data_IF_005683235363
#
_entry.id   IF_005683235363
#
_cell.length_a   1.000
_cell.length_b   1.000
_cell.length_c   1.000
_cell.angle_alpha   90.00
_cell.angle_beta   90.00
_cell.angle_gamma   90.00
#
_symmetry.space_group_name_H-M   'P 1'
#
loop_
_entity.id
_entity.type
_entity.pdbx_description
1 polymer ?
#
# COMPACT_ATOMS: atom_id res chain seq x y z
N UNK A 1 10.33 12.82 21.51
CA UNK A 1 10.04 10.97 21.58
C UNK A 1 9.37 10.68 22.87
N UNK A 2 8.05 10.59 21.99
CA UNK A 2 7.17 10.07 23.40
C UNK A 2 7.00 8.76 23.35
N UNK A 3 7.69 8.03 24.84
CA UNK A 3 7.28 6.79 25.21
C UNK A 3 6.29 6.27 25.70
N UNK A 4 5.49 5.33 24.86
CA UNK A 4 4.02 4.74 25.44
C UNK A 4 4.30 3.57 25.96
N UNK A 5 4.84 2.80 26.13
CA UNK A 5 4.66 1.68 26.68
C UNK A 5 5.11 1.68 27.46
N UNK A 6 4.05 0.68 28.88
CA UNK A 6 4.51 0.11 30.42
C UNK A 6 4.12 -1.32 30.52
N UNK A 7 5.60 -1.69 30.82
CA UNK A 7 5.35 -3.20 30.33
C UNK A 7 4.94 -3.61 32.17
N UNK A 8 3.73 -4.26 32.04
CA UNK A 8 3.42 -5.23 32.85
C UNK A 8 2.99 -6.69 32.41
N UNK A 9 3.55 -7.57 33.14
CA UNK A 9 3.24 -9.06 33.08
C UNK A 9 1.93 -9.56 32.25
N UNK A 10 0.64 -8.93 32.28
CA UNK A 10 0.11 -9.44 31.92
C UNK A 10 -1.15 -8.65 30.99
N UNK A 11 -0.87 -8.55 29.70
CA UNK A 11 -1.47 -7.63 28.17
C UNK A 11 -0.83 -6.18 28.84
N UNK A 12 0.21 -6.12 27.19
CA UNK A 12 0.85 -4.75 26.98
C UNK A 12 -0.91 -4.43 26.51
N UNK A 13 -1.31 -3.15 27.12
CA UNK A 13 -2.18 -2.21 27.00
C UNK A 13 -1.67 -1.31 25.76
N UNK A 14 -1.80 -1.25 24.75
CA UNK A 14 -1.30 0.25 23.87
C UNK A 14 -2.62 1.51 24.35
N UNK A 15 -1.19 2.11 25.36
CA UNK A 15 -2.15 3.65 25.66
C UNK A 15 -1.51 4.41 24.38
N UNK A 16 -1.00 4.15 23.46
CA UNK A 16 -0.56 5.49 22.70
C UNK A 16 -1.87 6.57 22.03
N UNK A 17 -2.97 5.65 21.88
CA UNK A 17 -3.64 6.27 21.38
C UNK A 17 -4.09 7.74 22.17
N UNK A 18 -3.92 6.93 23.92
CA UNK A 18 -4.64 8.21 24.89
C UNK A 18 -4.05 8.95 25.31
N UNK A 19 -2.08 8.58 25.23
CA UNK A 19 -1.03 9.55 25.24
C UNK A 19 -1.42 10.88 23.97
N UNK A 20 -1.64 10.59 22.73
CA UNK A 20 -1.19 11.49 21.80
C UNK A 20 -2.48 12.48 21.82
N UNK A 21 -4.21 11.54 22.36
CA UNK A 21 -5.02 12.54 22.73
C UNK A 21 -4.67 13.61 23.70
N UNK A 22 -4.09 13.37 24.95
CA UNK A 22 -3.76 14.01 25.85
C UNK A 22 -3.12 15.08 25.42
N UNK A 23 -1.70 14.80 24.61
CA UNK A 23 -0.97 15.54 24.38
C UNK A 23 -1.42 16.72 23.34
N UNK A 24 -2.16 16.29 22.02
CA UNK A 24 -2.93 17.37 21.37
C UNK A 24 -3.80 17.98 22.23
N UNK A 25 -4.38 17.77 23.31
CA UNK A 25 -5.41 18.55 23.75
C UNK A 25 -4.77 19.63 24.52
N UNK A 26 -3.56 19.19 25.54
CA UNK A 26 -2.77 20.25 26.35
C UNK A 26 -2.29 21.54 25.13
N UNK A 27 -1.46 20.94 23.72
CA UNK A 27 -0.81 21.37 22.92
C UNK A 27 -2.06 23.02 22.31
N UNK A 28 -2.71 22.36 22.23
CA UNK A 28 -3.77 22.82 21.50
C UNK A 28 -4.83 24.05 22.64
N UNK A 29 -4.33 24.26 23.49
CA UNK A 29 -4.80 24.90 24.91
C UNK A 29 -3.85 26.14 25.21
N UNK A 30 -2.34 25.18 25.16
CA UNK A 30 -1.41 26.12 25.66
C UNK A 30 -0.60 27.00 24.43
N UNK A 31 -0.93 26.43 23.04
CA UNK A 31 -0.45 26.72 21.86
C UNK A 31 -1.56 28.07 20.98
N UNK A 32 -1.86 29.05 21.24
CA UNK A 32 -2.18 29.67 19.94
C UNK A 32 -1.78 29.78 18.55
N UNK A 33 -0.87 30.23 18.70
CA UNK A 33 0.27 30.17 17.61
C UNK A 33 0.28 28.84 16.90
N UNK A 34 0.11 27.57 16.91
CA UNK A 34 -0.06 26.81 16.30
C UNK A 34 -1.27 26.67 15.54
N UNK A 35 -1.01 26.78 13.54
CA UNK A 35 -2.61 27.11 13.18
C UNK A 35 -2.36 25.32 12.55
N UNK A 36 -1.61 24.40 12.07
CA UNK A 36 -1.79 23.35 11.65
C UNK A 36 -1.21 22.57 12.56
N UNK A 37 -1.71 20.85 12.40
CA UNK A 37 -2.06 19.94 12.77
C UNK A 37 -1.61 18.60 11.75
N UNK A 38 -0.89 18.16 12.12
CA UNK A 38 -0.38 17.01 11.44
C UNK A 38 -0.27 15.63 12.17
N UNK A 39 -1.23 14.50 11.96
CA UNK A 39 -1.57 13.49 12.76
C UNK A 39 -1.30 12.47 11.95
N UNK A 40 -0.05 11.27 12.10
CA UNK A 40 -0.51 9.79 11.51
C UNK A 40 -0.92 9.03 12.35
N UNK A 41 -1.74 8.66 11.66
CA UNK A 41 -3.37 7.43 12.32
C UNK A 41 -3.79 6.91 10.97
N UNK A 42 -4.23 5.98 11.09
CA UNK A 42 -5.65 5.34 10.61
C UNK A 42 -6.74 4.85 10.93
N UNK A 43 -6.66 5.16 12.00
CA UNK A 43 -7.64 5.12 13.76
C UNK A 43 -8.18 5.90 13.68
N UNK A 44 -9.96 5.50 13.63
CA UNK A 44 -11.11 6.45 13.46
C UNK A 44 -11.53 6.74 14.90
N UNK A 45 -11.19 6.10 15.68
CA UNK A 45 -11.17 6.55 17.30
C UNK A 45 -10.45 8.13 17.20
N UNK A 46 -9.71 8.68 16.20
CA UNK A 46 -9.01 10.00 16.07
C UNK A 46 -10.03 11.09 15.86
N UNK A 47 -11.34 10.80 15.54
CA UNK A 47 -12.18 11.38 14.78
C UNK A 47 -12.69 12.85 15.44
N UNK A 48 -12.68 12.21 16.93
CA UNK A 48 -13.67 13.58 17.77
C UNK A 48 -12.68 14.55 18.34
N UNK A 49 -11.42 14.09 18.51
CA UNK A 49 -10.28 15.26 18.47
C UNK A 49 -10.24 16.20 17.12
N UNK A 50 -9.98 15.02 15.41
CA UNK A 50 -9.92 15.88 14.89
C UNK A 50 -11.15 17.27 13.80
N UNK A 51 -12.21 16.20 14.96
CA UNK A 51 -13.38 17.31 14.32
C UNK A 51 -13.46 18.42 15.18
N UNK A 52 -12.63 18.61 16.43
CA UNK A 52 -12.80 19.55 17.68
C UNK A 52 -11.56 20.32 17.06
N UNK A 53 -10.30 20.30 16.73
CA UNK A 53 -9.48 20.80 16.33
C UNK A 53 -10.20 21.66 14.79
N UNK A 54 -10.64 21.58 14.20
CA UNK A 54 -11.05 21.84 12.88
C UNK A 54 -12.50 23.07 13.09
N UNK A 55 -13.31 22.23 13.86
CA UNK A 55 -14.90 23.08 13.95
C UNK A 55 -14.58 23.71 15.29
N UNK A 56 -14.13 23.90 16.23
CA UNK A 56 -14.21 24.19 17.53
C UNK A 56 -12.60 25.49 17.42
N UNK A 57 -11.91 24.85 17.32
CA UNK A 57 -10.73 25.26 17.24
C UNK A 57 -10.04 26.08 15.99
N UNK A 58 -10.60 26.21 15.07
CA UNK A 58 -10.97 26.78 13.57
C UNK A 58 -8.96 26.33 12.83
N UNK A 59 -8.21 25.11 13.49
CA UNK A 59 -7.09 24.69 13.37
C UNK A 59 -7.01 23.58 11.55
N UNK A 60 -6.10 24.07 10.75
CA UNK A 60 -5.97 22.93 9.99
C UNK A 60 -5.54 21.83 10.36
N UNK A 61 -5.96 20.27 10.03
CA UNK A 61 -5.93 19.00 10.55
C UNK A 61 -5.14 18.78 9.14
N UNK A 62 -4.09 18.01 8.81
CA UNK A 62 -3.70 17.20 7.97
C UNK A 62 -3.62 15.26 8.68
N UNK A 63 -3.90 14.47 8.02
CA UNK A 63 -4.39 13.55 8.54
C UNK A 63 -3.16 12.25 7.71
N UNK A 64 -2.34 11.83 7.87
CA UNK A 64 -1.33 10.67 7.31
C UNK A 64 -1.84 9.35 7.90
N UNK A 65 -2.21 8.25 6.79
CA UNK A 65 -2.66 7.10 7.32
C UNK A 65 -2.21 5.87 6.10
N UNK A 66 -2.65 4.78 6.71
CA UNK A 66 -1.84 3.98 5.03
C UNK A 66 -2.72 3.38 4.58
N UNK A 67 -3.16 3.54 3.16
CA UNK A 67 -4.21 2.97 1.99
C UNK A 67 -5.01 1.91 2.37
N UNK A 68 -4.88 0.74 2.97
CA UNK A 68 -5.30 -0.26 3.77
C UNK A 68 -6.31 -0.45 4.70
N UNK A 69 -5.50 0.57 5.66
CA UNK A 69 -6.18 0.50 6.79
C UNK A 69 -6.82 1.57 7.56
N UNK A 70 -7.07 2.32 7.01
CA UNK A 70 -7.62 4.33 6.71
C UNK A 70 -8.84 4.24 7.24
N UNK A 71 -9.54 4.60 8.59
CA UNK A 71 -10.26 4.76 8.56
C UNK A 71 -11.47 5.64 7.94
N UNK A 72 -12.66 5.47 7.28
CA UNK A 72 -13.34 6.30 6.58
C UNK A 72 -14.14 7.13 7.52
N UNK A 73 -14.01 7.22 9.21
CA UNK A 73 -14.66 8.18 9.72
C UNK A 73 -13.66 9.28 9.74
N UNK A 74 -12.47 9.50 9.38
CA UNK A 74 -11.55 10.95 9.28
C UNK A 74 -11.25 11.12 7.99
N UNK A 75 -12.52 10.59 6.55
CA UNK A 75 -12.57 11.15 5.78
C UNK A 75 -13.59 12.29 5.92
N UNK A 76 -14.15 12.33 6.87
CA UNK A 76 -15.22 13.51 6.96
C UNK A 76 -15.03 14.71 7.74
N UNK A 77 -13.49 14.54 8.26
CA UNK A 77 -13.43 15.74 9.38
C UNK A 77 -12.30 15.93 9.36
N UNK A 78 -11.31 15.77 8.92
CA UNK A 78 -9.70 16.28 8.14
C UNK A 78 -10.12 17.41 7.80
N UNK A 79 -9.41 18.61 7.25
CA UNK A 79 -9.15 19.29 6.50
C UNK A 79 -8.06 18.60 5.14
N UNK A 80 -7.39 17.95 5.76
CA UNK A 80 -6.57 17.19 4.58
C UNK A 80 -6.39 15.83 4.95
N UNK A 81 -6.34 14.75 4.02
CA UNK A 81 -6.04 13.61 3.93
C UNK A 81 -4.72 13.04 3.05
N UNK A 82 -3.39 12.21 3.46
CA UNK A 82 -2.74 11.59 2.97
C UNK A 82 -2.30 10.53 2.73
N UNK A 83 -2.83 9.51 1.91
CA UNK A 83 -2.50 8.28 2.50
C UNK A 83 -1.10 7.74 1.57
N UNK A 84 -0.46 6.31 2.50
CA UNK A 84 1.01 5.99 2.18
C UNK A 84 0.74 4.17 2.22
N UNK A 85 1.53 3.81 0.89
CA UNK A 85 1.60 4.52 0.26
C UNK A 85 0.43 5.21 -1.10
N UNK A 86 1.16 6.19 -1.96
CA UNK A 86 -0.03 7.06 -2.71
C UNK A 86 -0.51 5.84 -3.59
N UNK A 87 -1.78 5.86 -4.41
CA UNK A 87 -1.99 4.77 -5.34
C UNK A 87 -0.99 4.64 -6.32
N UNK A 88 -0.55 5.62 -6.76
CA UNK A 88 0.41 5.44 -8.33
C UNK A 88 1.76 4.50 -7.19
N UNK A 89 2.20 4.64 -6.20
CA UNK A 89 3.61 4.40 -5.75
C UNK A 89 2.91 2.99 -5.25
N UNK A 90 1.86 2.66 -5.21
CA UNK A 90 1.26 1.07 -4.79
C UNK A 90 1.31 0.57 -5.81
N UNK A 91 0.69 1.36 -6.87
CA UNK A 91 0.50 0.45 -8.26
C UNK A 91 2.03 -0.09 -8.62
N UNK A 92 2.87 0.96 -8.54
CA UNK A 92 4.43 0.47 -9.51
C UNK A 92 4.87 -0.47 -8.42
N UNK A 93 4.72 -0.28 -7.10
CA UNK A 93 5.21 -1.83 -6.37
C UNK A 93 4.95 -2.78 -7.05
N UNK A 94 3.43 -3.01 -6.94
CA UNK A 94 2.65 -4.23 -7.49
C UNK A 94 3.24 -4.76 -8.78
N UNK A 95 3.34 -3.74 -9.58
CA UNK A 95 4.15 -3.77 -11.07
C UNK A 95 5.48 -3.95 -11.11
N UNK A 96 6.07 -3.75 -9.93
CA UNK A 96 7.91 -4.36 -10.05
C UNK A 96 7.90 -5.76 -9.04
N UNK A 97 6.84 -6.30 -8.54
CA UNK A 97 6.74 -7.52 -7.99
C UNK A 97 6.14 -8.27 -8.83
N UNK A 98 5.61 -8.07 -9.77
CA UNK A 98 5.17 -8.85 -10.98
C UNK A 98 6.12 -9.52 -12.01
N UNK A 99 6.79 -7.68 -12.59
CA UNK A 99 8.16 -8.16 -13.46
C UNK A 99 9.42 -8.82 -12.72
N UNK A 100 9.29 -8.77 -11.38
CA UNK A 100 10.48 -9.42 -10.67
C UNK A 100 10.14 -10.83 -11.16
N UNK A 101 9.19 -11.45 -10.44
CA UNK A 101 8.58 -12.99 -11.21
C UNK A 101 8.63 -13.07 -11.99
N UNK A 102 8.32 -12.42 -12.99
CA UNK A 102 8.81 -12.47 -14.71
C UNK A 102 9.97 -12.88 -14.98
N UNK A 103 11.26 -12.09 -14.75
CA UNK A 103 12.36 -12.22 -14.55
C UNK A 103 13.01 -13.38 -14.36
N UNK A 104 12.17 -13.87 -12.72
CA UNK A 104 13.14 -15.30 -11.96
C UNK A 104 12.15 -16.51 -13.01
N UNK A 105 11.50 -16.40 -13.51
CA UNK A 105 11.11 -17.25 -13.67
C UNK A 105 11.34 -17.50 -15.59
N UNK A 106 11.77 -16.86 -16.58
CA UNK A 106 12.54 -16.67 -17.78
C UNK A 106 13.91 -17.74 -17.29
N UNK A 107 14.86 -17.56 -16.06
CA UNK A 107 15.67 -17.98 -16.13
C UNK A 107 15.37 -19.49 -15.33
N UNK A 108 13.98 -20.39 -15.18
CA UNK A 108 13.96 -21.68 -15.24
C UNK A 108 13.47 -22.22 -15.85
N UNK A 109 13.32 -22.86 -16.75
CA UNK A 109 13.60 -24.44 -17.90
C UNK A 109 12.32 -25.12 -17.26
N UNK A 110 11.53 -24.90 -15.93
CA UNK A 110 10.65 -25.65 -15.90
C UNK A 110 9.31 -25.42 -15.51
N UNK A 111 9.73 -23.68 -14.90
CA UNK A 111 8.34 -22.86 -14.88
C UNK A 111 7.44 -22.25 -15.65
N UNK A 112 6.52 -22.48 -15.87
CA UNK A 112 5.33 -21.74 -16.96
C UNK A 112 4.68 -20.90 -16.78
N UNK A 113 5.10 -19.39 -16.72
CA UNK A 113 3.83 -18.48 -16.16
C UNK A 113 2.69 -18.77 -16.51
N UNK A 114 1.10 -19.14 -16.03
CA UNK A 114 0.76 -19.13 -16.75
C UNK A 114 -0.13 -17.68 -15.89
N UNK A 115 -1.42 -17.11 -16.56
CA UNK A 115 -1.72 -16.14 -16.01
C UNK A 115 -2.30 -16.57 -14.13
N UNK A 116 -2.60 -17.39 -13.92
CA UNK A 116 -2.60 -18.08 -12.60
C UNK A 116 -1.97 -18.54 -11.53
N UNK A 117 -0.96 -18.79 -12.11
CA UNK A 117 0.24 -19.26 -11.59
C UNK A 117 1.04 -18.12 -11.24
N UNK A 118 1.04 -17.05 -12.10
CA UNK A 118 2.02 -15.74 -11.68
C UNK A 118 1.16 -15.59 -10.49
N UNK A 119 -0.29 -14.90 -10.42
CA UNK A 119 -0.72 -14.50 -9.40
C UNK A 119 -0.70 -14.80 -7.91
N UNK A 120 -0.78 -16.23 -7.91
CA UNK A 120 -0.29 -17.24 -7.39
C UNK A 120 0.98 -17.01 -6.16
N UNK A 121 1.88 -16.99 -7.32
CA UNK A 121 3.21 -17.10 -7.16
C UNK A 121 3.80 -15.55 -6.60
N UNK A 122 3.46 -14.84 -7.22
CA UNK A 122 3.55 -13.18 -6.57
C UNK A 122 2.78 -12.99 -5.23
N UNK A 123 1.74 -13.08 -5.30
CA UNK A 123 0.96 -12.90 -4.11
C UNK A 123 1.82 -13.60 -3.06
N UNK A 124 1.76 -15.23 -3.16
CA UNK A 124 2.50 -15.70 -1.87
C UNK A 124 3.91 -15.41 -1.81
N UNK A 125 4.83 -15.21 -2.55
CA UNK A 125 6.44 -14.72 -2.84
C UNK A 125 6.26 -13.08 -1.92
N UNK A 126 5.16 -12.35 -1.98
CA UNK A 126 5.23 -10.64 -1.55
C UNK A 126 4.36 -11.07 -0.33
N UNK A 127 3.58 -11.82 -0.09
CA UNK A 127 2.46 -11.79 1.28
C UNK A 127 1.44 -10.26 0.85
N UNK A 128 1.02 -10.51 0.11
CA UNK A 128 -0.02 -9.58 -1.03
C UNK A 128 -1.51 -9.89 -1.64
N UNK A 129 -2.09 -9.35 -1.31
CA UNK A 129 -3.34 -10.07 -1.73
C UNK A 129 -3.42 -10.41 -3.38
N UNK A 130 -4.04 -11.74 -3.73
CA UNK A 130 -4.56 -12.44 -5.39
C UNK A 130 -5.13 -11.17 -5.76
N UNK A 131 -6.14 -10.39 -5.49
CA UNK A 131 -6.71 -9.64 -6.08
C UNK A 131 -6.46 -8.02 -6.59
N UNK A 132 -5.23 -7.73 -5.76
CA UNK A 132 -4.54 -6.98 -5.84
C UNK A 132 -3.51 -7.55 -7.06
N UNK A 133 -3.41 -8.42 -6.92
CA UNK A 133 -2.05 -8.96 -8.37
C UNK A 133 -2.63 -8.83 -9.47
N UNK A 134 -4.08 -9.52 -9.48
CA UNK A 134 -4.57 -9.76 -10.59
C UNK A 134 -5.14 -8.28 -11.37
N UNK A 135 -5.26 -7.30 -10.63
CA UNK A 135 -5.94 -6.37 -11.05
C UNK A 135 -4.65 -5.60 -11.86
N UNK A 136 -3.32 -5.65 -11.43
CA UNK A 136 -2.23 -4.98 -11.53
C UNK A 136 -1.78 -5.80 -12.72
N UNK A 137 -1.78 -6.66 -13.10
CA UNK A 137 -1.42 -7.97 -13.92
C UNK A 137 -2.66 -7.69 -15.53
N UNK A 138 -3.83 -7.41 -14.99
CA UNK A 138 -4.79 -6.57 -15.94
C UNK A 138 -4.47 -5.75 -16.66
N UNK A 139 -4.07 -4.84 -15.44
CA UNK A 139 -3.97 -3.26 -16.21
C UNK A 139 -2.46 -3.19 -16.85
N UNK A 140 -1.49 -4.32 -16.47
CA UNK A 140 -0.07 -4.18 -17.16
C UNK A 140 -0.29 -4.61 -18.65
N UNK A 141 -1.59 -5.81 -18.81
CA UNK A 141 -1.50 -6.11 -20.10
C UNK A 141 -2.19 -5.38 -21.08
N UNK A 142 -3.32 -4.73 -20.27
CA UNK A 142 -3.97 -3.51 -21.24
C UNK A 142 -3.01 -2.55 -21.50
N UNK A 143 -2.24 -2.05 -20.87
CA UNK A 143 -0.78 -1.06 -21.50
C UNK A 143 0.20 -1.98 -22.11
N UNK A 144 -0.12 -3.07 -22.62
CA UNK A 144 1.02 -3.57 -23.23
C UNK A 144 2.16 -3.82 -22.64
N UNK A 145 2.43 -3.39 -21.38
CA UNK A 145 3.88 -4.41 -20.91
C UNK A 145 3.63 -6.08 -20.62
N UNK A 146 2.91 -6.58 -20.77
CA UNK A 146 2.83 -7.78 -20.42
C UNK A 146 1.52 -8.23 -21.77
N UNK A 147 1.78 -9.49 -22.05
CA UNK A 147 0.94 -10.04 -22.98
C UNK A 147 0.92 -11.60 -22.75
N UNK A 148 0.03 -12.23 -23.14
CA UNK A 148 -0.26 -14.08 -23.44
C UNK A 148 -0.24 -14.44 -24.98
N UNK A 149 0.65 -15.07 -24.75
CA UNK A 149 1.31 -16.09 -26.03
C UNK A 149 0.82 -17.64 -25.67
N UNK A 150 1.07 -18.74 -27.06
CA UNK A 150 0.19 -19.67 -26.61
C UNK A 150 2.13 -20.37 -26.34
N UNK A 151 2.48 -21.33 -25.71
CA UNK A 151 3.35 -22.02 -25.40
C UNK A 151 2.81 -23.93 -25.22
N UNK A 152 4.10 -24.36 -26.10
CA UNK A 152 3.79 -25.96 -26.67
C UNK A 152 4.55 -26.58 -25.78
N UNK A 153 3.69 -27.35 -24.54
CA UNK A 153 4.74 -28.19 -23.89
C UNK A 153 5.24 -29.33 -23.87
N UNK A 154 4.00 -30.22 -25.34
CA UNK A 154 4.65 -30.86 -26.22
C UNK A 154 4.05 -31.10 -27.23
N UNK A 155 4.20 -31.85 -27.76
CA UNK A 155 2.95 -31.99 -29.14
C UNK A 155 1.39 -31.85 -29.10
N UNK A 156 1.35 -32.33 -28.34
CA UNK A 156 -0.35 -32.68 -27.53
C UNK A 156 -0.75 -31.89 -26.89
N UNK A 157 0.00 -30.66 -25.77
CA UNK A 157 -0.38 -29.58 -25.24
C UNK A 157 0.02 -28.60 -25.21
N UNK A 158 -0.84 -27.25 -25.35
CA UNK A 158 -0.30 -26.14 -25.37
C UNK A 158 -1.26 -25.53 -24.46
N UNK A 159 -0.42 -24.25 -23.44
CA UNK A 159 -0.92 -23.36 -22.92
C UNK A 159 -0.58 -22.09 -23.25
N UNK A 160 -1.74 -21.10 -22.48
CA UNK A 160 -0.94 -20.19 -22.31
C UNK A 160 -0.42 -19.57 -21.19
N UNK A 161 0.76 -18.59 -21.38
CA UNK A 161 1.65 -17.92 -20.82
C UNK A 161 1.55 -16.35 -20.76
N UNK A 162 2.53 -15.77 -19.74
CA UNK A 162 2.28 -14.51 -19.67
C UNK A 162 4.31 -14.39 -19.79
N UNK A 163 3.87 -13.33 -20.79
CA UNK A 163 5.26 -12.56 -21.52
C UNK A 163 5.19 -11.18 -21.30
N UNK A 164 6.31 -10.77 -20.87
CA UNK A 164 7.06 -9.55 -20.81
C UNK A 164 7.32 -9.02 -21.94
N UNK A 165 7.02 -7.48 -22.24
CA UNK A 165 7.45 -6.47 -23.09
C UNK A 165 8.76 -6.16 -22.44
N UNK A 166 10.17 -6.48 -22.46
CA UNK A 166 11.04 -6.15 -21.24
C UNK A 166 11.51 -4.55 -21.98
N UNK A 167 11.81 -4.35 -23.45
CA UNK A 167 11.88 -3.46 -24.14
C UNK A 167 10.94 -1.85 -23.30
N UNK A 168 9.67 -2.27 -23.29
CA UNK A 168 8.98 -1.12 -22.33
C UNK A 168 9.04 -1.27 -20.87
N UNK A 169 8.89 -2.51 -20.35
CA UNK A 169 9.42 -2.84 -19.24
C UNK A 169 10.23 -1.37 -18.48
N UNK A 170 11.85 -1.98 -19.31
CA UNK A 170 12.98 -0.86 -19.03
C UNK A 170 13.04 0.32 -19.11
N UNK A 171 12.11 0.69 -19.99
CA UNK A 171 11.65 2.16 -20.95
C UNK A 171 11.20 2.75 -19.76
N UNK A 172 10.13 2.57 -18.92
CA UNK A 172 9.05 2.39 -17.86
C UNK A 172 9.96 2.57 -16.45
N UNK A 173 11.18 2.19 -16.55
CA UNK A 173 11.60 2.24 -14.93
C UNK A 173 11.35 1.15 -14.20
N UNK A 174 10.53 0.34 -14.57
CA UNK A 174 9.76 -0.77 -13.90
C UNK A 174 10.77 -1.89 -13.37
N UNK A 175 12.12 -1.95 -14.29
CA UNK A 175 13.29 -3.35 -14.20
C UNK A 175 14.46 -2.64 -14.41
N UNK A 176 15.65 -2.81 -13.64
CA UNK A 176 16.50 -2.66 -13.90
C UNK A 176 17.62 -3.84 -14.13
N UNK A 177 18.49 -3.87 -14.64
CA UNK A 177 19.34 -4.97 -15.06
C UNK A 177 20.31 -4.51 -13.97
N UNK A 178 20.46 -5.39 -12.35
CA UNK A 178 21.66 -4.85 -11.65
C UNK A 178 22.35 -5.95 -11.96
#
# INVERSE_FOLDING_TARGET
>A
IIETGTATQYRKKDMTNFVMLDYIYQNVTSRNDVGTYIIFTGDGHFQSVVKYLVQKRHKKVVVYGVTDTFSKRLQGVASDIRLLPDEEELNNSYMRMIVSNLAHVETKANIIPTFWGTIEAVSKRNNVPDDRVKATLLRMMANGYVFQKDFSINSSKQVRIVAADWKKIKAAGLYDEG
#
